data_IF_149834943973
#
_entry.id   IF_149834943973
#
_cell.length_a   1.000
_cell.length_b   1.000
_cell.length_c   1.000
_cell.angle_alpha   90.00
_cell.angle_beta   90.00
_cell.angle_gamma   90.00
#
_symmetry.space_group_name_H-M   'P 1'
#
loop_
_entity.id
_entity.type
_entity.pdbx_description
1 polymer ?
#
# COMPACT_ATOMS: atom_id res chain seq x y z
N UNK A 1 -7.64 11.23 6.55
CA UNK A 1 -7.12 9.76 6.22
C UNK A 1 -7.22 9.62 4.55
N UNK A 2 -6.49 8.87 4.44
CA UNK A 2 -5.81 8.97 3.16
C UNK A 2 -6.01 6.80 2.46
N UNK A 3 -6.43 7.07 1.31
CA UNK A 3 -6.58 5.58 0.95
C UNK A 3 -6.19 5.44 -0.54
N UNK A 4 -5.12 4.37 -0.49
CA UNK A 4 -4.88 4.29 -2.51
C UNK A 4 -5.65 2.59 -2.74
N UNK A 5 -6.64 2.58 -3.12
CA UNK A 5 -7.55 1.33 -3.04
C UNK A 5 -6.74 0.20 -4.20
N UNK A 6 -6.35 0.28 -5.72
CA UNK A 6 -5.67 -0.10 -6.19
C UNK A 6 -5.01 1.02 -7.13
N UNK A 7 -3.42 0.52 -6.67
CA UNK A 7 -2.14 1.18 -7.47
C UNK A 7 -1.94 0.22 -9.06
N UNK A 8 -1.97 1.20 -9.89
CA UNK A 8 -1.82 0.57 -11.33
C UNK A 8 -0.31 1.37 -11.56
N UNK A 9 0.02 0.26 -12.54
CA UNK A 9 1.39 0.85 -14.05
C UNK A 9 0.53 -0.21 -14.94
N UNK A 10 0.22 0.68 -16.18
CA UNK A 10 0.38 -0.01 -17.87
C UNK A 10 1.78 -1.07 -17.56
N UNK A 11 1.24 -2.40 -18.11
CA UNK A 11 2.21 -3.70 -18.13
C UNK A 11 4.20 -2.99 -18.79
N UNK A 12 4.06 -2.21 -19.51
CA UNK A 12 5.29 -1.93 -20.05
C UNK A 12 5.85 -0.77 -19.40
N UNK A 13 5.79 -0.64 -18.20
CA UNK A 13 6.14 0.48 -17.14
C UNK A 13 6.73 -0.09 -15.98
N UNK A 14 5.74 -1.14 -15.89
CA UNK A 14 5.81 -2.28 -14.52
C UNK A 14 7.31 -2.84 -14.08
N UNK A 15 7.69 -2.61 -13.10
CA UNK A 15 8.98 -2.53 -12.65
C UNK A 15 10.36 -2.01 -12.43
N UNK A 16 9.35 -0.72 -12.98
CA UNK A 16 10.73 0.59 -12.98
C UNK A 16 10.77 1.75 -11.68
N UNK A 17 10.02 1.00 -10.86
CA UNK A 17 10.14 1.73 -9.36
C UNK A 17 8.83 2.52 -9.40
N UNK A 18 8.24 2.92 -10.50
CA UNK A 18 6.73 3.63 -10.43
C UNK A 18 6.01 3.42 -9.00
N UNK A 19 5.60 2.82 -8.68
CA UNK A 19 4.81 2.15 -7.40
C UNK A 19 5.31 2.98 -6.25
N UNK A 20 6.84 2.74 -6.19
CA UNK A 20 7.59 3.31 -4.90
C UNK A 20 7.63 4.93 -5.13
N UNK A 21 8.19 5.64 -6.13
CA UNK A 21 7.81 6.70 -6.52
C UNK A 21 6.43 7.46 -6.45
N UNK A 22 5.63 6.96 -7.20
CA UNK A 22 4.43 7.33 -6.76
C UNK A 22 4.17 7.74 -5.34
N UNK A 23 4.20 6.24 -4.15
CA UNK A 23 3.82 6.42 -2.77
C UNK A 23 4.82 7.55 -2.32
N UNK A 24 6.23 7.49 -2.89
CA UNK A 24 6.78 8.65 -2.01
C UNK A 24 6.39 10.15 -2.18
N UNK A 25 6.15 10.44 -3.14
CA UNK A 25 5.27 11.27 -3.88
C UNK A 25 3.90 11.97 -3.25
N UNK A 26 3.14 10.63 -2.79
CA UNK A 26 2.01 11.00 -2.37
C UNK A 26 1.76 11.37 -0.80
N UNK A 27 3.10 10.76 -0.62
CA UNK A 27 3.64 11.03 1.12
C UNK A 27 4.11 12.73 1.67
N UNK A 28 4.73 12.67 0.47
CA UNK A 28 5.75 13.77 0.53
C UNK A 28 4.56 15.24 0.38
N UNK A 29 3.47 15.06 -0.40
CA UNK A 29 2.49 16.30 -0.32
C UNK A 29 1.59 16.06 0.66
N UNK A 30 1.64 15.47 1.46
CA UNK A 30 0.67 15.38 2.10
C UNK A 30 0.85 14.58 3.98
N UNK A 31 1.98 15.20 4.65
CA UNK A 31 3.03 14.77 5.40
C UNK A 31 1.97 14.57 6.66
N UNK A 32 0.90 14.96 7.26
CA UNK A 32 -0.40 14.64 8.05
C UNK A 32 -1.31 13.43 7.96
N UNK A 33 -1.37 13.01 7.00
CA UNK A 33 -2.48 11.76 6.51
C UNK A 33 -2.23 10.90 6.94
N UNK A 34 -2.72 10.08 8.16
CA UNK A 34 -2.86 8.64 8.38
C UNK A 34 -2.92 7.51 6.52
N UNK A 35 -2.03 6.79 6.37
CA UNK A 35 -2.27 6.34 4.92
C UNK A 35 -2.95 4.85 5.45
N UNK A 36 -3.91 4.33 4.79
CA UNK A 36 -4.08 3.24 4.89
C UNK A 36 -4.40 2.55 3.54
N UNK A 37 -3.65 1.76 3.05
CA UNK A 37 -3.67 0.54 1.88
C UNK A 37 -4.52 -0.69 1.86
N UNK A 38 -6.29 0.06 1.54
CA UNK A 38 -7.38 -1.35 1.30
C UNK A 38 -6.83 -2.42 0.73
N UNK A 39 -6.20 -2.29 -0.65
CA UNK A 39 -5.73 -3.22 -1.12
C UNK A 39 -4.89 -4.22 -0.75
N UNK A 40 -4.14 -3.51 0.52
CA UNK A 40 -3.15 -4.67 1.58
C UNK A 40 -3.56 -5.45 2.27
N UNK A 41 -4.95 -5.82 2.59
CA UNK A 41 -6.09 -6.64 3.74
C UNK A 41 -5.94 -7.76 2.82
N UNK A 42 -5.61 -7.83 1.60
CA UNK A 42 -5.38 -9.18 0.89
C UNK A 42 -4.24 -9.69 0.72
N UNK A 43 -3.76 -11.03 1.56
CA UNK A 43 -2.47 -11.70 2.04
C UNK A 43 -1.51 -11.75 0.62
N UNK A 44 -2.31 -11.92 -0.56
CA UNK A 44 -1.70 -11.65 -1.78
C UNK A 44 -1.28 -10.24 -2.39
N UNK A 45 -1.10 -9.55 -1.64
CA UNK A 45 -0.94 -7.79 -1.49
C UNK A 45 0.15 -7.59 -0.99
N UNK A 46 0.37 -8.54 0.03
CA UNK A 46 1.41 -8.20 1.52
C UNK A 46 2.90 -7.81 0.66
N UNK A 47 2.91 -9.12 -0.28
CA UNK A 47 4.57 -8.62 -0.79
C UNK A 47 4.35 -7.25 -1.73
N UNK A 48 3.60 -6.97 -2.34
CA UNK A 48 3.58 -5.62 -2.77
C UNK A 48 3.80 -4.68 -2.27
N UNK A 49 2.87 -4.73 -1.28
CA UNK A 49 2.94 -3.38 -0.99
C UNK A 49 4.26 -3.22 0.32
N UNK A 50 4.83 -4.48 1.06
CA UNK A 50 6.24 -4.58 1.15
C UNK A 50 7.54 -3.64 -0.13
N UNK A 51 7.35 -4.74 -0.61
CA UNK A 51 8.48 -4.08 -1.34
C UNK A 51 8.31 -2.01 -2.19
N UNK A 52 6.96 -2.19 -2.36
CA UNK A 52 6.60 -0.69 -2.52
C UNK A 52 7.08 0.41 -1.44
N UNK A 53 7.11 0.18 -0.49
CA UNK A 53 7.01 0.65 1.15
C UNK A 53 8.27 0.53 1.43
N UNK A 54 9.27 -0.39 1.17
CA UNK A 54 10.48 -0.31 1.74
C UNK A 54 11.34 0.77 2.25
N UNK A 55 11.36 1.62 0.77
CA UNK A 55 12.20 2.78 1.54
C UNK A 55 11.23 4.19 1.42
N UNK A 56 9.93 4.15 1.86
CA UNK A 56 8.96 5.39 1.77
C UNK A 56 9.07 5.40 3.32
N UNK A 57 9.51 6.81 3.77
CA UNK A 57 9.01 6.67 5.32
C UNK A 57 7.59 6.39 5.68
N UNK A 58 6.64 6.04 6.52
CA UNK A 58 5.60 5.95 6.82
C UNK A 58 4.97 4.97 6.34
N UNK A 59 5.52 3.97 5.40
CA UNK A 59 5.28 2.98 4.62
C UNK A 59 3.94 2.50 5.39
N UNK A 60 3.26 1.33 4.60
CA UNK A 60 2.29 0.20 5.09
C UNK A 60 3.12 -0.56 6.07
N UNK A 61 1.94 -0.20 7.16
CA UNK A 61 2.22 -1.25 7.87
C UNK A 61 0.77 -2.25 8.29
N UNK A 62 0.40 -3.50 7.96
CA UNK A 62 -0.11 -4.24 7.52
C UNK A 62 -1.19 -4.35 9.43
N UNK A 63 -2.28 -3.78 9.54
CA UNK A 63 -2.83 -3.89 10.77
C UNK A 63 -3.53 -5.56 10.85
N UNK A 64 -3.44 -5.99 11.89
CA UNK A 64 -4.15 -7.54 12.33
C UNK A 64 -5.51 -7.02 11.53
N UNK A 65 -5.59 -7.94 10.74
CA UNK A 65 -7.24 -8.33 10.47
C UNK A 65 -7.98 -8.31 11.83
N UNK A 66 -9.10 -7.92 12.22
CA UNK A 66 -10.51 -7.59 13.05
C UNK A 66 -10.74 -9.54 13.20
N UNK A 67 -10.53 -10.09 14.36
CA UNK A 67 -11.30 -11.33 14.83
C UNK A 67 -12.52 -11.30 13.64
N UNK A 68 -13.20 -10.88 13.69
CA UNK A 68 -14.75 -11.17 12.91
C UNK A 68 -14.40 -11.61 11.36
N UNK A 69 -13.20 -11.06 10.44
CA UNK A 69 -12.90 -11.66 9.27
C UNK A 69 -12.70 -13.11 9.50
N UNK A 70 -12.45 -13.65 10.49
CA UNK A 70 -11.83 -15.36 10.82
C UNK A 70 -12.87 -15.81 10.48
N UNK A 71 -14.32 -15.90 10.97
CA UNK A 71 -15.28 -16.39 10.82
C UNK A 71 -16.26 -16.97 9.78
N UNK A 72 -15.17 -16.79 8.25
CA UNK A 72 -15.87 -16.79 7.25
C UNK A 72 -15.39 -17.95 6.73
N UNK A 73 -15.67 -19.52 6.75
CA UNK A 73 -14.73 -20.45 6.43
C UNK A 73 -16.36 -21.05 5.30
#
# INVERSE_FOLDING_TARGET
MGWVEQPYTHPQYQRHGLASAGLATLRAEHPGLAWHTLGGHFRSSQPFWEAVGADVSGSYQQRGTCPHLTRGR
#
